data_IF_750721045235
#
_entry.id   IF_750721045235
#
_cell.length_a   1.000
_cell.length_b   1.000
_cell.length_c   1.000
_cell.angle_alpha   90.00
_cell.angle_beta   90.00
_cell.angle_gamma   90.00
#
_symmetry.space_group_name_H-M   'P 1'
#
loop_
_entity.id
_entity.type
_entity.pdbx_description
1 polymer ?
#
# COMPACT_ATOMS: atom_id res chain seq x y z
N UNK A 1 -13.89 -29.25 -6.97
CA UNK A 1 -14.29 -27.87 -6.71
C UNK A 1 -12.62 -26.97 -7.46
N UNK A 2 -11.98 -27.51 -5.82
CA UNK A 2 -10.58 -26.83 -5.79
C UNK A 2 -9.61 -27.54 -6.60
N UNK A 3 -9.70 -28.35 -7.59
CA UNK A 3 -8.73 -28.63 -8.73
C UNK A 3 -9.50 -27.49 -10.10
N UNK A 4 -10.22 -27.22 -10.05
CA UNK A 4 -10.56 -26.11 -11.40
C UNK A 4 -9.52 -25.06 -11.67
N UNK A 5 -8.63 -24.78 -13.07
CA UNK A 5 -7.76 -24.45 -13.21
C UNK A 5 -9.24 -22.71 -13.14
N UNK A 6 -9.78 -22.44 -12.86
CA UNK A 6 -10.10 -21.26 -13.38
C UNK A 6 -10.89 -20.66 -11.43
N UNK A 7 -10.97 -21.97 -10.79
CA UNK A 7 -10.62 -21.59 -8.93
C UNK A 7 -9.60 -21.22 -8.71
N UNK A 8 -8.16 -21.92 -9.58
CA UNK A 8 -6.79 -20.91 -9.00
C UNK A 8 -6.44 -19.96 -9.05
N UNK A 9 -6.95 -19.60 -10.25
CA UNK A 9 -6.70 -18.03 -11.12
C UNK A 9 -7.98 -17.40 -10.36
N UNK A 10 -8.44 -17.15 -9.94
CA UNK A 10 -9.49 -16.32 -8.99
C UNK A 10 -8.49 -16.49 -7.71
N UNK A 11 -8.03 -17.47 -7.44
CA UNK A 11 -7.56 -17.47 -5.54
C UNK A 11 -6.22 -16.70 -5.85
N UNK A 12 -5.21 -16.56 -7.29
CA UNK A 12 -4.27 -16.11 -7.37
C UNK A 12 -4.59 -15.07 -7.67
N UNK A 13 -5.19 -14.21 -8.32
CA UNK A 13 -5.57 -13.10 -8.78
C UNK A 13 -6.23 -11.96 -7.09
N UNK A 14 -7.10 -12.67 -6.21
CA UNK A 14 -7.65 -12.12 -4.86
C UNK A 14 -6.33 -12.04 -4.16
N UNK A 15 -4.98 -12.93 -4.13
CA UNK A 15 -3.73 -12.58 -3.57
C UNK A 15 -3.38 -11.63 -4.29
N UNK A 16 -3.09 -11.62 -5.46
CA UNK A 16 -2.57 -10.40 -5.70
C UNK A 16 -2.74 -8.97 -5.14
N UNK A 17 -4.81 -9.04 -5.67
CA UNK A 17 -5.08 -7.76 -5.49
C UNK A 17 -4.58 -7.56 -3.81
N UNK A 18 -5.13 -8.38 -3.11
CA UNK A 18 -4.90 -7.95 -1.60
C UNK A 18 -3.53 -7.63 -1.29
N UNK A 19 -2.22 -8.47 -1.88
CA UNK A 19 -0.96 -8.24 -1.79
C UNK A 19 -0.90 -6.42 -1.95
N UNK A 20 -0.93 -6.28 -3.36
CA UNK A 20 -0.79 -4.84 -4.08
C UNK A 20 -1.92 -3.68 -2.76
N UNK A 21 -3.15 -3.68 -2.23
CA UNK A 21 -3.64 -2.94 -1.43
C UNK A 21 -2.71 -2.83 -0.04
N UNK A 22 -2.56 -3.56 0.14
CA UNK A 22 -2.02 -4.06 1.69
C UNK A 22 -0.69 -3.38 1.92
N UNK A 23 0.06 -3.41 0.78
CA UNK A 23 1.07 -2.55 0.34
C UNK A 23 1.02 -1.16 0.26
N UNK A 24 0.04 -0.58 -0.47
CA UNK A 24 -0.28 0.75 -0.29
C UNK A 24 -1.03 0.77 0.71
N UNK A 25 -1.51 0.85 1.71
CA UNK A 25 -2.21 0.92 2.64
C UNK A 25 -1.47 1.09 3.78
N UNK A 26 -0.43 -0.11 3.93
CA UNK A 26 0.84 0.28 4.87
C UNK A 26 1.83 1.64 4.45
N UNK A 27 1.94 1.80 3.22
CA UNK A 27 2.67 3.07 3.00
C UNK A 27 1.88 4.31 3.52
N UNK A 28 0.71 4.37 3.17
CA UNK A 28 -0.54 5.49 3.44
C UNK A 28 -0.20 5.56 5.03
N UNK A 29 -0.59 4.48 5.66
CA UNK A 29 -0.82 4.45 7.23
C UNK A 29 0.49 4.93 7.44
N UNK A 30 1.79 4.45 7.26
CA UNK A 30 3.57 4.90 7.77
C UNK A 30 3.74 6.58 7.78
N UNK A 31 2.99 6.67 6.13
CA UNK A 31 3.42 8.58 6.03
C UNK A 31 2.71 9.36 7.23
N UNK A 32 1.36 8.54 7.54
CA UNK A 32 0.42 9.42 8.31
C UNK A 32 0.97 9.57 9.23
N UNK A 33 1.12 8.16 9.92
CA UNK A 33 1.84 8.44 11.44
C UNK A 33 3.36 9.04 11.58
N UNK A 34 3.94 9.33 10.55
CA UNK A 34 5.72 10.33 10.35
C UNK A 34 5.25 11.76 10.57
N UNK A 35 3.91 12.07 9.55
CA UNK A 35 3.43 13.34 9.50
C UNK A 35 2.84 14.01 11.07
N UNK A 36 2.29 13.10 12.03
CA UNK A 36 1.85 13.01 13.29
C UNK A 36 3.12 13.01 13.56
N UNK A 37 4.03 11.87 13.76
CA UNK A 37 5.34 12.72 14.58
C UNK A 37 6.21 13.87 13.89
N UNK A 38 5.69 15.05 13.40
CA UNK A 38 5.83 16.28 13.02
C UNK A 38 7.41 16.11 11.80
N UNK A 39 7.30 15.29 11.29
CA UNK A 39 8.55 14.70 10.20
C UNK A 39 8.20 15.80 9.11
N UNK A 40 9.17 16.45 8.60
CA UNK A 40 8.79 17.01 7.08
C UNK A 40 8.32 15.96 6.27
N UNK A 41 7.88 17.07 5.28
CA UNK A 41 7.25 16.26 3.93
C UNK A 41 8.31 15.50 3.35
N UNK A 42 9.68 16.21 2.88
CA UNK A 42 10.61 15.55 2.11
C UNK A 42 10.59 14.26 2.83
N UNK A 43 10.86 14.43 4.32
CA UNK A 43 11.61 12.59 5.60
C UNK A 43 10.54 11.55 5.18
N UNK A 44 9.13 12.16 5.02
CA UNK A 44 7.99 11.28 4.69
C UNK A 44 8.19 10.63 3.31
N UNK A 45 8.99 11.59 2.50
CA UNK A 45 8.17 10.70 0.90
C UNK A 45 9.55 9.45 0.78
N UNK A 46 11.15 10.27 1.72
CA UNK A 46 12.14 9.44 1.29
C UNK A 46 11.83 8.11 2.45
N UNK A 47 10.83 8.30 3.45
CA UNK A 47 10.66 7.02 4.37
C UNK A 47 9.90 6.05 3.44
N UNK A 48 8.68 6.77 2.98
CA UNK A 48 7.37 5.49 2.54
C UNK A 48 7.89 5.44 0.70
N UNK A 49 8.81 6.34 0.29
CA UNK A 49 8.44 6.27 -0.97
C UNK A 49 7.71 6.72 -2.07
N UNK A 50 6.43 7.28 -1.17
CA UNK A 50 5.52 7.87 -1.88
C UNK A 50 5.93 9.24 -2.35
N UNK A 51 5.20 9.57 -3.16
CA UNK A 51 5.20 11.18 -4.00
C UNK A 51 5.42 11.95 -3.40
N UNK A 52 5.72 13.40 -3.36
CA UNK A 52 5.31 14.71 -2.67
C UNK A 52 3.72 15.06 -3.33
N UNK A 53 3.06 14.44 -4.21
CA UNK A 53 1.92 14.55 -4.70
C UNK A 53 0.89 13.79 -3.87
N UNK A 54 1.38 12.58 -3.40
CA UNK A 54 0.65 11.58 -2.95
C UNK A 54 0.15 12.19 -1.31
N UNK A 55 0.79 12.49 -0.62
CA UNK A 55 1.02 12.36 0.64
C UNK A 55 0.02 13.91 1.01
N UNK A 56 -0.20 14.77 0.34
CA UNK A 56 -1.09 15.59 0.72
C UNK A 56 -2.80 15.60 0.83
N UNK A 57 -3.04 14.67 -0.01
CA UNK A 57 -4.04 13.67 -0.37
C UNK A 57 -4.69 12.60 0.91
N UNK A 58 -3.53 12.13 1.73
CA UNK A 58 -3.79 11.31 2.70
C UNK A 58 -4.16 11.92 4.18
#
# INVERSE_FOLDING_TARGET
MRNSVIYQEILQEGRLEGKLEGKLEAKEEVALNLLRMGLSLEQVVQATGLSVEDIPSL
#
